data_IF_340245310288
#
_entry.id   IF_340245310288
#
_cell.length_a   1.000
_cell.length_b   1.000
_cell.length_c   1.000
_cell.angle_alpha   90.00
_cell.angle_beta   90.00
_cell.angle_gamma   90.00
#
_symmetry.space_group_name_H-M   'P 1'
#
loop_
_entity.id
_entity.type
_entity.pdbx_description
1 polymer ?
#
# COMPACT_ATOMS: atom_id res chain seq x y z
N UNK A 1 -0.62 -7.90 -3.04
CA UNK A 1 -0.07 -8.81 -2.70
C UNK A 1 0.72 -8.87 -1.36
N UNK A 2 1.57 -7.59 -1.35
CA UNK A 2 2.22 -6.93 0.02
C UNK A 2 1.37 -6.85 1.10
N UNK A 3 0.16 -6.62 0.89
CA UNK A 3 -0.84 -6.67 2.30
C UNK A 3 -1.24 -8.16 3.04
N UNK A 4 -1.19 -9.03 2.23
CA UNK A 4 -0.92 -10.69 2.91
C UNK A 4 0.24 -10.99 3.24
N UNK A 5 1.39 -10.41 2.96
CA UNK A 5 2.94 -10.97 3.48
C UNK A 5 2.76 -10.01 4.53
N UNK A 6 2.58 -9.00 4.83
CA UNK A 6 2.63 -7.87 6.27
C UNK A 6 1.32 -8.97 7.52
N UNK A 7 0.32 -9.29 6.79
CA UNK A 7 -0.66 -10.65 7.68
C UNK A 7 -0.09 -11.50 8.27
N UNK A 8 0.71 -12.08 7.08
CA UNK A 8 1.45 -13.47 7.48
C UNK A 8 2.29 -12.97 8.41
N UNK A 9 3.13 -12.13 8.81
CA UNK A 9 4.14 -11.59 9.26
C UNK A 9 3.42 -11.38 10.92
N UNK A 10 2.21 -11.30 11.38
CA UNK A 10 1.61 -11.07 11.98
C UNK A 10 1.39 -8.95 12.66
N UNK A 11 2.62 -8.55 11.75
CA UNK A 11 2.15 -7.30 11.81
C UNK A 11 1.24 -6.13 10.87
N UNK A 12 0.06 -7.17 11.41
CA UNK A 12 -1.44 -6.29 10.59
C UNK A 12 -1.99 -5.15 11.27
N UNK A 13 -1.89 -3.69 10.96
CA UNK A 13 -3.13 -2.52 11.15
C UNK A 13 -4.16 -2.89 10.82
N UNK A 14 -5.15 -3.59 11.48
CA UNK A 14 -6.62 -3.52 11.16
C UNK A 14 -7.03 -2.07 11.05
N UNK A 15 -7.30 -1.19 9.95
CA UNK A 15 -7.50 0.22 9.38
C UNK A 15 -9.70 0.24 9.67
N UNK A 16 -10.11 1.01 10.14
CA UNK A 16 -11.46 1.48 10.06
C UNK A 16 -11.79 1.49 8.95
N UNK A 17 -12.91 1.83 8.20
CA UNK A 17 -13.50 1.75 6.97
C UNK A 17 -13.24 3.70 6.59
N UNK A 18 -13.64 4.38 7.74
CA UNK A 18 -13.30 5.58 7.98
C UNK A 18 -11.87 6.39 7.51
N UNK A 19 -10.98 5.87 8.12
CA UNK A 19 -9.24 5.89 8.03
C UNK A 19 -8.95 5.36 6.48
N UNK A 20 -10.19 4.40 6.22
CA UNK A 20 -9.51 3.79 4.83
C UNK A 20 -9.81 4.73 3.47
N UNK A 21 -11.00 5.58 4.18
CA UNK A 21 -11.71 6.57 2.77
C UNK A 21 -10.62 7.64 2.57
N UNK A 22 -10.47 8.33 4.36
CA UNK A 22 -9.72 9.48 4.25
C UNK A 22 -8.25 9.48 3.82
N UNK A 23 -7.23 8.23 3.81
CA UNK A 23 -6.21 7.69 3.32
C UNK A 23 -6.15 7.88 1.19
N UNK A 24 -7.03 6.91 1.22
CA UNK A 24 -7.62 6.98 -0.34
C UNK A 24 -8.00 8.42 -0.80
N UNK A 25 -8.77 9.28 -0.34
CA UNK A 25 -9.22 10.56 -0.97
C UNK A 25 -7.77 11.20 -0.69
N UNK A 26 -6.94 11.19 -0.36
CA UNK A 26 -5.65 11.77 -1.16
C UNK A 26 -5.37 12.16 -2.44
N UNK A 27 -5.42 10.79 -3.14
CA UNK A 27 -5.41 10.19 -4.53
C UNK A 27 -6.47 10.59 -5.16
N UNK A 28 -5.77 11.17 -6.32
CA UNK A 28 -6.80 11.84 -7.28
C UNK A 28 -7.98 10.56 -8.17
N UNK A 29 -6.83 9.72 -8.29
CA UNK A 29 -7.15 8.29 -9.07
C UNK A 29 -7.65 7.64 -8.00
N UNK A 30 -8.19 7.69 -6.92
CA UNK A 30 -8.98 6.93 -5.66
C UNK A 30 -10.04 6.09 -6.33
N UNK A 31 -10.89 6.24 -6.99
CA UNK A 31 -12.06 5.66 -8.14
C UNK A 31 -11.38 4.47 -8.58
N UNK A 32 -10.36 4.44 -9.24
CA UNK A 32 -9.93 3.91 -10.60
C UNK A 32 -9.17 2.19 -9.38
N UNK A 33 -9.32 2.41 -7.79
CA UNK A 33 -9.01 1.43 -7.28
C UNK A 33 -9.92 0.60 -6.90
N UNK A 34 -10.25 -0.81 -7.36
CA UNK A 34 -10.82 -1.72 -7.38
C UNK A 34 -11.11 -1.68 -6.00
N UNK A 35 -12.59 -1.91 -5.44
CA UNK A 35 -12.99 -1.99 -4.19
C UNK A 35 -12.47 -3.07 -3.19
N UNK A 36 -12.16 -4.44 -3.93
CA UNK A 36 -11.08 -5.49 -3.27
C UNK A 36 -10.05 -4.66 -2.59
N UNK A 37 -9.59 -4.07 -3.53
CA UNK A 37 -8.06 -3.44 -3.26
C UNK A 37 -7.96 -2.33 -2.55
N UNK A 38 -9.01 -1.23 -1.92
CA UNK A 38 -8.96 -0.15 -1.60
C UNK A 38 -8.56 -1.08 0.00
N UNK A 39 -8.84 -1.29 0.94
CA UNK A 39 -8.02 -1.90 2.09
C UNK A 39 -7.05 -1.98 2.48
N UNK A 40 -6.20 -2.73 1.32
CA UNK A 40 -5.07 -3.47 0.88
C UNK A 40 -3.91 -2.27 0.98
N UNK A 41 -4.40 -1.16 0.05
CA UNK A 41 -3.72 -0.28 -0.54
C UNK A 41 -3.73 0.88 0.48
N UNK A 42 -4.93 0.91 1.52
CA UNK A 42 -4.82 2.18 2.45
C UNK A 42 -4.08 1.31 3.62
N UNK A 43 -3.86 -0.01 4.28
CA UNK A 43 -2.81 -0.28 4.87
C UNK A 43 -1.81 -0.31 3.97
N UNK A 44 -1.69 -0.59 3.43
CA UNK A 44 0.03 -0.33 2.65
C UNK A 44 0.75 1.17 2.54
N UNK A 45 -0.42 1.94 2.56
CA UNK A 45 0.10 3.49 2.23
C UNK A 45 0.13 4.02 4.22
N UNK A 46 -0.87 3.50 4.56
CA UNK A 46 -0.38 4.15 6.31
C UNK A 46 0.76 3.59 6.61
N UNK A 47 1.17 2.11 6.32
CA UNK A 47 2.29 1.29 6.78
C UNK A 47 3.64 2.71 6.20
N UNK A 48 3.25 3.49 5.35
CA UNK A 48 4.90 3.48 4.26
C UNK A 48 5.20 2.57 3.32
N UNK A 49 4.49 1.62 3.11
CA UNK A 49 4.92 0.53 2.10
C UNK A 49 4.97 0.98 0.76
N UNK A 50 4.10 1.62 0.76
CA UNK A 50 3.54 2.15 -0.76
C UNK A 50 3.39 4.14 -0.74
N UNK A 51 3.69 4.57 -1.56
CA UNK A 51 3.37 6.12 -1.22
C UNK A 51 3.02 6.91 -2.92
N UNK A 52 2.36 5.68 -3.62
CA UNK A 52 1.89 6.56 -5.26
C UNK A 52 2.84 6.55 -5.90
N UNK A 53 2.23 7.11 -7.39
CA UNK A 53 3.50 7.92 -8.16
C UNK A 53 3.69 8.78 -7.27
N UNK A 54 2.92 10.01 -6.87
CA UNK A 54 3.14 11.07 -6.86
C UNK A 54 1.83 11.24 -5.07
N UNK A 55 2.26 12.46 -4.47
CA UNK A 55 1.51 12.96 -3.34
C UNK A 55 -0.24 12.49 -3.84
N UNK A 56 -0.26 12.92 -5.21
CA UNK A 56 -1.68 12.93 -5.74
C UNK A 56 -2.52 11.83 -6.82
N UNK A 57 -1.41 11.27 -6.91
CA UNK A 57 -1.37 9.67 -7.88
C UNK A 57 -1.46 8.76 -7.41
N UNK A 58 -1.83 7.44 -7.74
CA UNK A 58 -1.71 6.34 -7.56
C UNK A 58 -1.22 4.81 -8.14
N UNK A 59 -2.04 5.87 -9.35
CA UNK A 59 -1.82 5.06 -11.06
C UNK A 59 -2.41 3.37 -10.77
N UNK A 60 -3.15 2.91 -10.02
CA UNK A 60 -3.66 1.46 -9.58
C UNK A 60 -3.22 0.66 -11.04
N UNK A 61 -3.75 1.15 -12.00
CA UNK A 61 -3.86 0.07 -13.76
C UNK A 61 -2.09 0.48 -14.25
N UNK A 62 -1.43 1.09 -13.90
CA UNK A 62 0.07 1.17 -14.34
C UNK A 62 0.73 0.08 -13.69
N UNK A 63 1.48 -0.42 -14.96
CA UNK A 63 2.40 -1.97 -14.37
C UNK A 63 3.56 -1.03 -13.59
N UNK A 64 3.76 -1.44 -12.57
CA UNK A 64 5.00 -1.45 -12.20
C UNK A 64 6.49 -1.91 -12.65
N UNK A 65 7.29 -0.56 -12.56
CA UNK A 65 8.68 -0.89 -13.13
C UNK A 65 9.49 -2.07 -12.24
N UNK A 66 10.47 -2.58 -12.65
CA UNK A 66 11.43 -3.61 -11.84
C UNK A 66 12.09 -2.80 -10.19
N UNK A 67 11.96 -1.52 -10.55
CA UNK A 67 12.66 -0.63 -9.44
C UNK A 67 12.11 -0.59 -8.60
N UNK A 68 10.49 0.26 -8.89
CA UNK A 68 9.08 0.15 -7.91
C UNK A 68 9.20 -1.02 -7.50
N UNK A 69 9.15 -1.98 -7.75
CA UNK A 69 8.92 -3.33 -7.59
C UNK A 69 9.74 -3.63 -6.33
N UNK A 70 10.88 -3.35 -6.67
CA UNK A 70 11.99 -3.96 -5.45
C UNK A 70 12.03 -2.76 -4.61
N UNK A 71 11.62 -1.80 -4.40
CA UNK A 71 11.47 -0.72 -3.77
C UNK A 71 10.65 -0.72 -2.39
N UNK A 72 9.38 -1.42 -3.03
CA UNK A 72 8.01 -2.24 -2.41
C UNK A 72 8.54 -3.24 -1.93
N UNK A 73 9.69 -4.53 -2.05
CA UNK A 73 10.04 -5.53 -1.54
C UNK A 73 10.89 -5.08 0.11
N UNK A 74 11.95 -4.30 -0.54
CA UNK A 74 12.88 -3.98 0.71
C UNK A 74 12.16 -2.81 1.47
N UNK A 75 10.93 -2.12 1.50
CA UNK A 75 10.36 -1.72 2.76
C UNK A 75 9.32 -2.68 3.62
N UNK A 76 8.76 -3.54 2.61
CA UNK A 76 8.14 -4.66 3.38
C UNK A 76 8.71 -5.57 4.09
N UNK A 77 10.02 -5.82 3.61
CA UNK A 77 11.45 -6.79 4.20
C UNK A 77 11.89 -6.14 5.51
N UNK A 78 12.16 -4.55 5.47
CA UNK A 78 12.29 -3.94 6.85
C UNK A 78 11.32 -3.32 7.74
N UNK A 79 9.93 -3.44 7.10
CA UNK A 79 9.27 -3.41 8.14
C UNK A 79 8.45 -4.92 8.92
N UNK A 80 8.86 -6.20 8.27
CA UNK A 80 9.08 -7.28 9.20
C UNK A 80 9.90 -7.37 9.46
N UNK A 81 11.10 -6.13 9.96
CA UNK A 81 12.32 -6.91 10.79
C UNK A 81 13.68 -8.07 10.08
N UNK A 82 12.93 -8.35 9.04
CA UNK A 82 13.76 -9.62 7.94
C UNK A 82 15.03 -9.05 7.82
N UNK A 83 15.03 -7.71 7.78
CA UNK A 83 16.12 -6.66 6.95
C UNK A 83 16.88 -5.44 8.35
N UNK A 84 17.88 -5.70 8.91
CA UNK A 84 18.29 -4.25 9.79
C UNK A 84 18.64 -3.45 8.94
#
# INVERSE_FOLDING_TARGET
MISRAVKFAGKQKTLDKEKQTQLLAKFSDAKSIGSWAAPSVAQSVDSGLIDGLSDKEFAPKTNATRAQATVMLKRLLASIEFMN
#
